data_IF_014766332154
#
_entry.id   IF_014766332154
#
_cell.length_a   1.000
_cell.length_b   1.000
_cell.length_c   1.000
_cell.angle_alpha   90.00
_cell.angle_beta   90.00
_cell.angle_gamma   90.00
#
_symmetry.space_group_name_H-M   'P 1'
#
loop_
_entity.id
_entity.type
_entity.pdbx_description
1 polymer ?
#
# COMPACT_ATOMS: atom_id res chain seq x y z
N UNK A 1 -42.08 98.10 10.99
CA UNK A 1 -40.06 97.76 10.81
C UNK A 1 -39.58 97.33 12.02
N UNK A 2 -39.21 96.13 12.04
CA UNK A 2 -39.39 95.07 11.50
C UNK A 2 -38.39 93.95 12.48
N UNK A 3 -38.65 92.83 12.02
CA UNK A 3 -38.78 91.23 12.54
C UNK A 3 -37.34 91.34 13.54
N UNK A 4 -37.86 90.34 14.47
CA UNK A 4 -36.47 89.41 15.71
C UNK A 4 -36.73 87.97 15.20
N UNK A 5 -35.93 87.41 14.78
CA UNK A 5 -36.06 85.75 14.82
C UNK A 5 -35.72 84.57 15.72
N UNK A 6 -35.87 83.85 15.71
CA UNK A 6 -36.22 82.28 16.15
C UNK A 6 -34.72 81.96 16.43
N UNK A 7 -34.53 81.08 17.52
CA UNK A 7 -33.90 79.33 17.40
C UNK A 7 -32.47 79.62 17.21
N UNK A 8 -31.72 78.56 17.93
CA UNK A 8 -31.45 77.86 19.11
C UNK A 8 -29.97 77.58 19.94
N UNK A 9 -30.50 76.91 20.93
CA UNK A 9 -29.42 76.85 21.73
C UNK A 9 -28.29 75.70 21.26
N UNK A 10 -27.19 75.90 21.03
CA UNK A 10 -26.35 74.73 20.77
C UNK A 10 -25.99 73.75 21.84
N UNK A 11 -26.47 72.69 21.67
CA UNK A 11 -26.12 71.27 22.50
C UNK A 11 -24.81 71.30 22.81
N UNK A 12 -24.45 70.74 24.35
CA UNK A 12 -23.31 70.98 24.97
C UNK A 12 -22.82 69.60 24.88
N UNK A 13 -21.38 70.13 24.68
CA UNK A 13 -19.81 69.05 24.62
C UNK A 13 -20.22 69.03 26.20
N UNK A 14 -21.14 67.34 26.16
CA UNK A 14 -20.62 67.04 27.70
C UNK A 14 -19.05 65.97 27.70
N UNK A 15 -18.44 66.57 27.87
CA UNK A 15 -17.01 65.81 28.51
C UNK A 15 -16.92 64.43 29.50
N UNK A 16 -16.24 63.41 29.31
CA UNK A 16 -16.20 62.74 29.85
C UNK A 16 -15.68 62.96 31.38
N UNK A 17 -15.99 62.37 32.84
CA UNK A 17 -15.68 62.51 34.15
C UNK A 17 -14.31 61.66 34.57
N UNK A 18 -13.35 62.14 35.16
CA UNK A 18 -12.41 61.20 35.72
C UNK A 18 -12.71 59.91 36.64
N UNK A 19 -14.01 59.57 37.02
CA UNK A 19 -14.77 58.31 37.89
C UNK A 19 -15.45 57.40 36.25
N UNK A 20 -15.78 58.29 35.27
CA UNK A 20 -16.22 57.26 34.22
C UNK A 20 -15.09 56.56 33.76
N UNK A 21 -14.04 57.69 33.31
CA UNK A 21 -12.56 56.79 32.88
C UNK A 21 -12.10 55.72 33.43
N UNK A 22 -12.09 55.96 34.37
CA UNK A 22 -11.61 55.02 35.86
C UNK A 22 -12.64 53.79 35.87
N UNK A 23 -14.20 53.71 35.98
CA UNK A 23 -14.60 52.43 35.66
C UNK A 23 -14.81 52.06 34.33
N UNK A 24 -14.92 52.59 33.62
CA UNK A 24 -14.64 52.28 32.30
C UNK A 24 -13.57 51.19 31.99
N UNK A 25 -11.89 51.39 32.37
CA UNK A 25 -10.89 51.05 32.23
C UNK A 25 -10.77 49.30 33.40
N UNK A 26 -11.85 49.78 34.89
CA UNK A 26 -11.58 48.54 35.52
C UNK A 26 -13.02 47.37 34.95
N UNK A 27 -13.95 47.84 34.29
CA UNK A 27 -14.63 46.70 33.63
C UNK A 27 -14.53 46.14 32.49
N UNK A 28 -13.39 47.29 31.57
CA UNK A 28 -12.86 46.52 30.41
C UNK A 28 -11.61 44.98 31.08
N UNK A 29 -10.90 45.69 31.76
CA UNK A 29 -9.56 44.63 32.14
C UNK A 29 -10.97 43.45 33.19
N UNK A 30 -11.79 43.67 34.12
CA UNK A 30 -12.39 42.47 34.06
C UNK A 30 -12.92 41.66 32.95
N UNK A 31 -13.91 42.25 32.03
CA UNK A 31 -14.03 41.05 31.06
C UNK A 31 -12.77 40.75 29.87
N UNK A 32 -12.06 41.52 29.52
CA UNK A 32 -10.69 40.68 29.01
C UNK A 32 -9.96 39.40 29.73
N UNK A 33 -10.04 40.11 31.04
CA UNK A 33 -9.74 38.76 32.13
C UNK A 33 -10.69 36.95 31.89
N UNK A 34 -11.93 37.81 32.20
CA UNK A 34 -13.04 36.70 32.09
C UNK A 34 -12.99 35.83 30.26
N UNK A 35 -12.83 37.00 29.41
CA UNK A 35 -13.30 36.75 27.66
C UNK A 35 -11.96 35.80 27.03
N UNK A 36 -10.49 36.01 27.52
CA UNK A 36 -10.12 35.01 27.15
C UNK A 36 -9.71 34.03 27.40
N UNK A 37 -10.04 33.11 28.55
CA UNK A 37 -10.75 31.84 28.48
C UNK A 37 -11.62 30.99 27.49
N UNK A 38 -12.49 32.30 27.09
CA UNK A 38 -13.30 31.83 26.04
C UNK A 38 -13.04 31.64 24.22
N UNK A 39 -11.96 32.42 24.14
CA UNK A 39 -11.15 32.47 23.11
C UNK A 39 -10.24 31.44 23.22
N UNK A 40 -9.56 31.28 23.84
CA UNK A 40 -8.23 30.56 23.88
C UNK A 40 -8.45 29.03 23.78
N UNK A 41 -9.63 28.11 24.39
CA UNK A 41 -10.33 26.86 24.90
C UNK A 41 -10.75 26.74 23.09
N UNK A 42 -11.76 27.29 22.50
CA UNK A 42 -12.06 26.81 21.03
C UNK A 42 -11.24 26.86 19.67
N UNK A 43 -9.59 27.87 20.20
CA UNK A 43 -8.38 27.64 19.29
C UNK A 43 -8.02 26.71 19.72
N UNK A 44 -7.47 26.08 20.98
CA UNK A 44 -7.19 24.89 21.18
C UNK A 44 -7.27 23.88 20.30
N UNK A 45 -9.16 23.74 20.65
CA UNK A 45 -9.74 22.80 20.12
C UNK A 45 -9.80 22.55 18.80
N UNK A 46 -9.40 23.41 18.43
CA UNK A 46 -9.63 23.66 17.17
C UNK A 46 -8.35 22.99 15.91
N UNK A 47 -7.13 23.41 16.79
CA UNK A 47 -5.77 23.42 16.27
C UNK A 47 -5.70 21.37 16.60
N UNK A 48 -6.31 20.92 17.79
CA UNK A 48 -5.84 19.55 18.01
C UNK A 48 -7.24 18.51 17.42
N UNK A 49 -8.29 19.59 16.76
CA UNK A 49 -9.02 18.52 15.77
C UNK A 49 -8.34 17.98 14.20
N UNK A 50 -7.55 19.31 14.27
CA UNK A 50 -6.71 19.64 12.85
C UNK A 50 -5.57 18.58 12.69
N UNK A 51 -4.78 18.54 13.90
CA UNK A 51 -3.38 17.54 14.22
C UNK A 51 -4.38 16.22 13.91
N UNK A 52 -5.32 15.95 14.79
CA UNK A 52 -6.21 14.21 14.56
C UNK A 52 -5.94 13.74 13.44
N UNK A 53 -7.34 15.11 12.61
CA UNK A 53 -7.58 14.61 11.30
C UNK A 53 -6.51 14.42 9.99
N UNK A 54 -5.68 15.43 10.06
CA UNK A 54 -4.40 15.04 9.21
C UNK A 54 -3.27 13.59 9.87
N UNK A 55 -3.59 13.19 10.93
CA UNK A 55 -2.77 12.14 11.31
C UNK A 55 -3.86 10.73 10.96
N UNK A 56 -5.02 11.40 10.98
CA UNK A 56 -6.20 10.17 10.41
C UNK A 56 -6.07 9.69 8.94
N UNK A 57 -6.27 10.93 8.08
CA UNK A 57 -6.22 10.79 6.68
C UNK A 57 -4.87 10.25 6.42
N UNK A 58 -3.42 10.33 6.90
CA UNK A 58 -2.27 10.32 6.85
C UNK A 58 -2.35 8.56 7.25
N UNK A 59 -2.84 7.97 8.03
CA UNK A 59 -2.86 6.49 8.39
C UNK A 59 -3.55 5.83 7.41
N UNK A 60 -4.60 6.69 7.22
CA UNK A 60 -6.01 5.57 5.91
C UNK A 60 -5.79 5.87 4.87
N UNK A 61 -4.53 6.52 4.23
CA UNK A 61 -4.19 6.78 3.20
C UNK A 61 -3.08 5.55 2.67
N UNK A 62 -2.09 5.78 3.84
CA UNK A 62 -1.22 4.41 3.81
C UNK A 62 -1.32 3.13 3.94
N UNK A 63 -2.58 2.98 4.53
CA UNK A 63 -3.51 1.37 4.71
C UNK A 63 -4.34 1.43 3.48
N UNK A 64 -4.77 1.85 2.68
CA UNK A 64 -5.58 2.00 1.74
C UNK A 64 -4.70 2.08 0.19
N UNK A 65 -2.95 1.91 0.78
CA UNK A 65 -1.97 2.31 -0.44
C UNK A 65 -1.26 0.63 -0.37
N UNK A 66 -1.19 0.28 0.95
CA UNK A 66 -1.03 -0.94 1.03
C UNK A 66 -1.70 -2.28 0.94
N UNK A 67 -3.43 -1.56 1.59
CA UNK A 67 -4.49 -2.87 0.49
C UNK A 67 -4.24 -2.88 -0.56
N UNK A 68 -3.86 -1.89 -1.74
CA UNK A 68 -3.91 -2.26 -3.03
C UNK A 68 -2.68 -2.92 -3.41
N UNK A 69 -1.39 -2.91 -2.92
CA UNK A 69 -0.52 -3.54 -3.14
C UNK A 69 -0.48 -5.17 -3.36
N UNK A 70 -1.07 -5.21 -1.83
CA UNK A 70 -1.39 -6.82 -1.51
C UNK A 70 -2.45 -7.38 -1.78
N UNK A 71 -3.54 -6.34 -2.49
CA UNK A 71 -4.50 -7.33 -3.18
C UNK A 71 -4.43 -7.39 -4.50
N UNK A 72 -3.31 -7.23 -5.26
CA UNK A 72 -2.27 -7.51 -6.66
C UNK A 72 -1.05 -8.13 -5.78
N UNK A 73 -1.18 -8.92 -4.75
CA UNK A 73 -0.05 -9.62 -4.49
C UNK A 73 0.04 -11.02 -5.70
N UNK A 74 1.32 -11.93 -6.01
CA UNK A 74 1.28 -13.07 -6.31
C UNK A 74 0.93 -14.12 -5.50
N UNK A 75 0.48 -14.93 -5.49
CA UNK A 75 -0.45 -16.06 -4.54
C UNK A 75 0.58 -17.01 -3.54
N UNK A 76 0.91 -16.48 -2.67
CA UNK A 76 2.08 -17.08 -1.58
C UNK A 76 2.86 -16.45 -1.81
N UNK A 77 3.02 -15.39 -2.51
CA UNK A 77 4.22 -14.55 -2.17
C UNK A 77 4.25 -13.22 -0.84
N UNK A 78 3.49 -13.50 -0.48
CA UNK A 78 3.22 -12.51 1.23
C UNK A 78 4.38 -13.14 2.09
N UNK A 79 5.25 -12.08 2.62
CA UNK A 79 5.79 -12.61 3.82
C UNK A 79 6.17 -11.60 4.75
N UNK A 80 6.28 -11.72 5.86
CA UNK A 80 6.84 -10.52 7.04
C UNK A 80 8.39 -10.94 7.19
N UNK A 81 8.74 -9.84 7.52
CA UNK A 81 10.26 -10.19 8.12
C UNK A 81 10.72 -8.59 9.24
N UNK A 82 11.89 -8.10 9.27
CA UNK A 82 12.26 -7.74 10.69
C UNK A 82 11.41 -7.39 11.83
N UNK A 83 10.86 -8.86 12.35
CA UNK A 83 10.26 -8.86 13.47
C UNK A 83 8.80 -8.22 13.51
N UNK A 84 7.80 -8.04 12.43
CA UNK A 84 6.76 -7.48 11.98
C UNK A 84 6.80 -6.14 11.52
N UNK A 85 7.96 -5.78 11.34
CA UNK A 85 7.86 -4.17 10.72
C UNK A 85 8.49 -4.11 9.61
N UNK A 86 8.61 -5.31 8.82
CA UNK A 86 8.54 -5.35 7.08
C UNK A 86 7.42 -6.13 6.67
N UNK A 87 6.90 -6.20 5.83
CA UNK A 87 6.37 -6.80 4.77
C UNK A 87 6.39 -6.71 3.06
N UNK A 88 6.82 -8.06 2.56
CA UNK A 88 7.39 -7.79 1.37
C UNK A 88 5.81 -8.75 0.35
N UNK A 89 6.09 -8.41 -1.34
CA UNK A 89 5.08 -9.18 -1.80
C UNK A 89 5.74 -9.22 -3.28
N UNK A 90 5.70 -9.54 -4.21
CA UNK A 90 5.59 -9.68 -5.85
C UNK A 90 4.45 -9.47 -6.33
N UNK A 91 4.54 -8.01 -7.01
CA UNK A 91 3.00 -7.45 -7.66
C UNK A 91 2.96 -7.87 -8.67
N UNK A 92 1.71 -8.67 -8.66
CA UNK A 92 1.03 -8.92 -9.89
C UNK A 92 0.39 -8.01 -10.97
N UNK A 93 0.53 -8.68 -12.25
CA UNK A 93 0.54 -7.64 -12.89
C UNK A 93 -0.86 -7.77 -14.45
N UNK A 94 -0.49 -9.48 -14.25
CA UNK A 94 -1.14 -10.12 -15.67
C UNK A 94 -1.16 -11.95 -15.08
N UNK A 95 -1.91 -12.76 -15.77
CA UNK A 95 -2.10 -13.98 -15.74
C UNK A 95 -2.89 -14.57 -16.51
N UNK A 96 -2.63 -15.80 -17.07
CA UNK A 96 -3.73 -16.90 -18.03
C UNK A 96 -3.37 -17.82 -17.17
N UNK A 97 -4.09 -19.11 -18.44
CA UNK A 97 -3.80 -19.77 -18.24
C UNK A 97 -2.70 -20.69 -19.43
N UNK A 98 -1.75 -21.18 -19.33
CA UNK A 98 -0.98 -22.20 -20.04
C UNK A 98 -1.92 -23.64 -20.55
N UNK A 99 -1.38 -24.85 -21.24
CA UNK A 99 -1.88 -26.31 -22.20
C UNK A 99 -0.72 -27.16 -21.08
N UNK A 100 -1.72 -28.14 -20.73
CA UNK A 100 -0.55 -29.12 -20.18
C UNK A 100 -0.84 -30.43 -21.45
N UNK A 101 -2.33 -30.30 -22.42
CA UNK A 101 -2.87 -31.32 -23.25
C UNK A 101 -2.52 -30.56 -24.52
N UNK A 102 -2.68 -31.23 -25.57
CA UNK A 102 -2.91 -30.83 -26.97
C UNK A 102 -4.35 -30.62 -26.96
N UNK A 103 -4.81 -29.27 -27.73
CA UNK A 103 -6.51 -29.08 -28.32
C UNK A 103 -6.63 -30.56 -29.19
N UNK A 104 -7.44 -31.18 -28.79
CA UNK A 104 -7.97 -32.20 -29.79
C UNK A 104 -8.22 -32.23 -31.14
N UNK A 105 -8.46 -30.23 -31.43
CA UNK A 105 -8.81 -30.23 -32.65
C UNK A 105 -7.70 -29.89 -33.59
N UNK A 106 -6.56 -29.92 -32.64
CA UNK A 106 -5.29 -29.50 -33.59
C UNK A 106 -4.70 -30.53 -33.79
N UNK A 107 -4.93 -31.30 -35.68
CA UNK A 107 -4.28 -31.99 -36.44
C UNK A 107 -2.82 -31.96 -36.95
N UNK A 108 -1.98 -31.03 -36.79
CA UNK A 108 -0.81 -31.06 -36.84
C UNK A 108 0.03 -30.97 -35.63
N UNK A 109 0.71 -32.17 -35.56
CA UNK A 109 1.40 -33.04 -34.51
C UNK A 109 2.46 -32.10 -34.20
N UNK A 110 3.38 -31.19 -34.34
CA UNK A 110 4.20 -30.18 -34.60
C UNK A 110 3.76 -29.06 -34.21
N UNK A 111 2.51 -28.27 -34.32
CA UNK A 111 1.84 -27.36 -33.61
C UNK A 111 1.57 -27.61 -32.22
N UNK A 112 0.53 -28.69 -32.30
CA UNK A 112 0.34 -29.34 -30.80
C UNK A 112 1.03 -29.72 -30.05
N UNK A 113 2.30 -30.28 -30.17
CA UNK A 113 3.38 -29.96 -29.30
C UNK A 113 4.16 -28.83 -29.33
N UNK A 114 4.52 -27.72 -30.04
CA UNK A 114 4.63 -26.14 -29.83
C UNK A 114 3.29 -25.31 -28.64
N UNK A 115 2.55 -25.86 -28.67
CA UNK A 115 1.64 -25.29 -28.08
C UNK A 115 1.85 -25.42 -26.59
N UNK A 116 2.20 -26.43 -25.96
CA UNK A 116 2.38 -27.30 -24.60
C UNK A 116 3.03 -26.49 -23.80
N UNK A 117 3.20 -26.55 -22.55
CA UNK A 117 4.19 -26.36 -21.73
C UNK A 117 4.29 -27.53 -21.18
N UNK A 118 5.46 -28.13 -20.59
CA UNK A 118 6.14 -29.22 -20.29
C UNK A 118 6.84 -29.03 -18.67
N UNK A 119 6.54 -30.15 -17.99
CA UNK A 119 7.46 -30.06 -16.81
C UNK A 119 8.17 -31.29 -16.47
N UNK A 120 8.73 -31.67 -17.47
CA UNK A 120 9.93 -32.75 -17.45
C UNK A 120 10.67 -32.63 -18.35
N UNK A 121 11.35 -31.20 -18.65
CA UNK A 121 12.08 -30.66 -19.98
C UNK A 121 12.02 -29.32 -19.59
N UNK A 122 13.14 -28.71 -19.95
CA UNK A 122 13.23 -27.04 -19.47
C UNK A 122 12.20 -26.50 -20.83
N UNK A 123 11.56 -25.56 -20.93
CA UNK A 123 10.85 -24.96 -21.73
C UNK A 123 11.15 -23.43 -22.05
N UNK A 124 11.41 -22.80 -22.86
CA UNK A 124 11.52 -21.55 -23.50
C UNK A 124 10.00 -20.84 -23.72
N UNK A 125 9.47 -21.31 -24.30
CA UNK A 125 7.59 -21.21 -24.28
C UNK A 125 6.38 -21.95 -24.66
N UNK A 126 5.39 -21.22 -24.32
CA UNK A 126 3.91 -21.76 -24.21
C UNK A 126 3.01 -21.16 -24.70
N UNK A 127 1.98 -21.93 -25.21
CA UNK A 127 0.32 -21.19 -25.45
C UNK A 127 0.37 -20.64 -24.54
N UNK A 128 -0.43 -18.74 -24.49
CA UNK A 128 -1.33 -18.70 -23.41
C UNK A 128 -2.80 -18.67 -23.91
N UNK A 129 -3.73 -19.29 -22.95
CA UNK A 129 -5.20 -19.35 -23.33
C UNK A 129 -5.50 -17.87 -22.81
N UNK A 130 -6.32 -16.91 -23.05
CA UNK A 130 -6.72 -15.95 -22.82
C UNK A 130 -5.85 -14.84 -23.30
N UNK A 131 -6.87 -13.14 -23.27
CA UNK A 131 -6.16 -12.11 -23.32
C UNK A 131 -4.90 -11.87 -21.98
N UNK A 132 -4.00 -11.23 -23.06
CA UNK A 132 -3.24 -10.68 -22.43
C UNK A 132 -2.48 -9.08 -23.03
N UNK A 133 -1.90 -8.50 -22.06
CA UNK A 133 -1.67 -7.14 -22.18
C UNK A 133 -0.14 -6.99 -22.80
N UNK A 134 -0.42 -7.14 -24.33
CA UNK A 134 1.30 -7.64 -24.45
C UNK A 134 1.91 -6.52 -25.02
N UNK A 135 1.83 -4.98 -24.71
CA UNK A 135 2.50 -3.70 -24.87
C UNK A 135 3.74 -3.70 -23.58
N UNK A 136 3.22 -4.21 -22.44
CA UNK A 136 4.17 -3.95 -21.97
C UNK A 136 5.28 -5.46 -21.30
N UNK A 137 4.92 -6.34 -21.45
CA UNK A 137 5.74 -7.48 -21.43
C UNK A 137 7.01 -7.50 -22.45
N UNK A 138 8.32 -7.10 -22.03
CA UNK A 138 9.37 -7.00 -22.66
C UNK A 138 10.44 -7.51 -21.56
N UNK A 139 11.85 -7.65 -22.18
CA UNK A 139 12.95 -8.30 -20.86
C UNK A 139 13.30 -7.64 -19.99
N UNK A 140 13.57 -8.11 -19.18
CA UNK A 140 13.73 -7.36 -17.47
C UNK A 140 12.91 -6.36 -17.43
N UNK A 141 11.27 -6.42 -17.48
CA UNK A 141 10.39 -5.69 -16.96
C UNK A 141 9.69 -6.70 -16.32
N UNK A 142 9.00 -7.57 -17.00
CA UNK A 142 8.26 -8.47 -16.05
C UNK A 142 8.78 -9.94 -15.87
N UNK A 143 8.43 -10.98 -15.42
CA UNK A 143 8.45 -12.55 -14.92
C UNK A 143 6.98 -13.70 -14.80
N UNK A 144 7.21 -14.23 -15.45
CA UNK A 144 6.52 -15.22 -15.34
C UNK A 144 6.82 -16.19 -14.16
N UNK A 145 5.69 -16.29 -13.50
CA UNK A 145 5.75 -17.53 -12.23
C UNK A 145 4.66 -18.12 -12.64
N UNK A 146 5.00 -19.53 -11.86
CA UNK A 146 3.94 -21.03 -12.20
C UNK A 146 3.76 -21.12 -10.92
N UNK A 147 3.01 -21.61 -10.51
CA UNK A 147 2.09 -22.43 -8.84
C UNK A 147 2.94 -22.38 -8.20
N UNK A 148 3.28 -20.91 -7.88
CA UNK A 148 4.35 -20.31 -6.28
C UNK A 148 3.35 -20.63 -5.17
N UNK A 149 3.98 -21.75 -4.36
CA UNK A 149 3.45 -22.48 -3.04
C UNK A 149 4.10 -22.18 -1.81
N UNK A 150 5.04 -20.85 -1.87
CA UNK A 150 5.81 -20.64 -0.42
C UNK A 150 6.21 -19.30 -1.18
N UNK A 151 6.51 -18.36 0.62
CA UNK A 151 7.87 -17.09 0.39
C UNK A 151 8.77 -17.68 1.79
N UNK A 152 8.76 -18.03 1.90
CA UNK A 152 9.40 -18.89 2.88
C UNK A 152 10.82 -18.87 2.81
N UNK A 153 12.18 -18.12 2.98
CA UNK A 153 13.42 -18.49 2.54
C UNK A 153 13.94 -19.72 2.77
N UNK A 154 13.88 -20.44 3.65
CA UNK A 154 14.01 -21.51 3.60
C UNK A 154 13.62 -22.86 2.70
N UNK A 155 12.76 -22.61 1.70
CA UNK A 155 11.93 -23.60 0.81
C UNK A 155 12.75 -23.15 -0.76
N UNK A 156 13.34 -23.73 -1.24
CA UNK A 156 13.77 -23.32 -2.26
C UNK A 156 12.50 -23.77 -3.69
N UNK A 157 12.03 -24.46 -3.16
CA UNK A 157 11.17 -25.66 -4.49
C UNK A 157 9.69 -24.56 -4.16
N UNK A 158 9.12 -24.37 -5.55
CA UNK A 158 7.99 -23.48 -6.25
C UNK A 158 8.07 -22.44 -5.13
N UNK A 159 9.20 -21.59 -5.20
CA UNK A 159 9.62 -20.35 -4.76
C UNK A 159 9.98 -19.19 -5.55
N UNK A 160 9.14 -17.94 -5.58
CA UNK A 160 9.27 -17.32 -6.59
C UNK A 160 11.02 -16.48 -6.39
N UNK A 161 10.96 -16.53 -4.59
CA UNK A 161 12.04 -15.38 -4.27
C UNK A 161 13.15 -16.38 -4.74
N UNK A 162 13.30 -17.92 -4.75
CA UNK A 162 14.36 -18.59 -4.76
C UNK A 162 14.85 -18.61 -6.54
N UNK A 163 13.68 -17.98 -7.41
CA UNK A 163 13.74 -18.47 -8.54
C UNK A 163 13.13 -19.38 -9.45
N UNK A 164 13.51 -20.42 -8.53
CA UNK A 164 12.94 -22.10 -9.15
C UNK A 164 11.88 -22.39 -9.60
N UNK A 165 10.37 -21.04 -9.77
CA UNK A 165 9.30 -21.27 -10.55
C UNK A 165 8.88 -20.23 -10.96
N UNK A 166 10.22 -19.05 -11.38
CA UNK A 166 9.95 -17.59 -12.06
C UNK A 166 10.79 -17.16 -13.42
N UNK A 167 10.59 -17.07 -14.20
CA UNK A 167 11.86 -16.97 -15.16
C UNK A 167 10.79 -15.72 -15.58
N UNK A 168 11.92 -14.76 -16.27
CA UNK A 168 11.71 -13.65 -17.20
C UNK A 168 10.92 -13.37 -18.70
N UNK A 169 10.23 -12.42 -18.44
CA UNK A 169 9.57 -12.68 -20.39
C UNK A 169 10.24 -11.89 -21.16
N UNK A 170 10.45 -12.46 -22.06
CA UNK A 170 11.23 -12.13 -23.70
C UNK A 170 10.32 -11.12 -24.53
N UNK A 171 9.58 -12.00 -24.98
CA UNK A 171 8.27 -11.44 -25.76
C UNK A 171 6.62 -11.98 -25.54
N UNK A 172 5.73 -11.54 -25.92
CA UNK A 172 4.80 -12.25 -26.30
C UNK A 172 4.46 -12.53 -27.58
N UNK A 173 4.47 -12.85 -28.01
CA UNK A 173 4.46 -13.72 -29.60
C UNK A 173 3.01 -13.89 -30.25
N UNK A 174 2.73 -13.41 -31.30
CA UNK A 174 1.19 -14.05 -32.11
C UNK A 174 1.53 -14.58 -33.45
N UNK A 175 0.53 -15.96 -33.44
CA UNK A 175 0.73 -16.34 -34.58
C UNK A 175 -0.91 -17.17 -34.93
N UNK A 176 -1.70 -15.69 -36.13
CA UNK A 176 -2.92 -15.98 -36.23
C UNK A 176 -3.70 -15.63 -34.83
N UNK A 177 -4.72 -16.31 -34.46
CA UNK A 177 -5.38 -15.82 -32.90
C UNK A 177 -4.77 -16.39 -31.86
N UNK A 178 -3.67 -17.09 -31.57
CA UNK A 178 -2.77 -17.72 -30.74
C UNK A 178 -1.46 -17.08 -30.50
N UNK A 179 -1.46 -16.71 -28.73
CA UNK A 179 -0.84 -16.75 -28.59
C UNK A 179 0.46 -17.20 -27.56
N UNK A 180 1.99 -16.99 -27.61
CA UNK A 180 2.70 -17.88 -27.29
C UNK A 180 3.46 -16.03 -26.06
N UNK A 181 3.79 -17.30 -24.62
CA UNK A 181 4.41 -16.17 -23.84
C UNK A 181 5.83 -17.00 -24.08
N UNK A 182 7.19 -15.96 -24.60
CA UNK A 182 8.63 -16.39 -25.13
C UNK A 182 9.04 -15.93 -23.76
N UNK A 183 9.90 -17.00 -22.84
CA UNK A 183 10.65 -16.72 -21.99
C UNK A 183 12.35 -16.40 -22.06
N UNK A 184 12.94 -15.66 -21.18
CA UNK A 184 14.34 -14.97 -21.26
C UNK A 184 15.27 -16.49 -21.38
N UNK A 185 14.76 -17.51 -21.04
CA UNK A 185 15.66 -18.44 -20.68
C UNK A 185 15.10 -19.67 -20.35
N UNK A 186 15.34 -20.97 -20.59
CA UNK A 186 14.34 -21.90 -20.65
C UNK A 186 14.52 -22.73 -19.15
N UNK A 187 13.54 -22.51 -18.69
CA UNK A 187 13.04 -23.12 -17.54
C UNK A 187 12.14 -24.12 -17.38
N UNK A 188 12.60 -25.34 -16.79
CA UNK A 188 11.92 -26.30 -16.06
C UNK A 188 11.13 -26.32 -14.63
N UNK A 189 10.04 -26.09 -14.44
CA UNK A 189 8.90 -25.59 -13.91
C UNK A 189 8.80 -26.75 -12.89
N UNK A 190 9.04 -26.87 -11.68
CA UNK A 190 9.02 -27.87 -10.90
C UNK A 190 7.71 -28.43 -10.66
N UNK A 191 6.47 -28.09 -10.90
CA UNK A 191 4.92 -28.21 -10.74
C UNK A 191 4.52 -27.94 -11.32
N UNK A 192 3.49 -28.53 -11.91
CA UNK A 192 1.70 -27.73 -12.94
C UNK A 192 1.42 -27.64 -11.63
N UNK A 193 0.52 -26.49 -12.19
CA UNK A 193 -0.98 -25.82 -11.60
C UNK A 193 -1.73 -26.85 -11.74
N UNK A 194 -2.95 -27.00 -10.52
CA UNK A 194 -3.93 -27.84 -10.64
C UNK A 194 -5.06 -26.63 -11.45
N UNK A 195 -4.72 -25.60 -11.75
CA UNK A 195 -5.91 -25.50 -12.75
C UNK A 195 -5.21 -24.37 -14.17
N UNK A 196 -3.84 -24.93 -14.20
CA UNK A 196 -2.78 -24.74 -15.35
C UNK A 196 -2.73 -23.28 -15.40
N UNK A 197 -2.55 -22.42 -14.25
CA UNK A 197 -2.61 -21.09 -14.27
C UNK A 197 -1.09 -20.65 -14.10
N UNK A 198 -0.97 -19.51 -15.00
CA UNK A 198 0.71 -18.75 -14.69
C UNK A 198 0.39 -17.38 -14.45
N UNK A 199 1.39 -16.53 -14.08
CA UNK A 199 0.79 -14.94 -13.51
C UNK A 199 1.72 -14.09 -13.92
N UNK A 200 1.80 -13.08 -14.16
CA UNK A 200 3.12 -12.51 -14.67
C UNK A 200 3.46 -11.21 -13.29
N UNK A 201 4.43 -11.07 -12.89
CA UNK A 201 4.74 -10.54 -11.91
C UNK A 201 5.95 -9.17 -12.23
N UNK A 202 6.06 -8.02 -12.07
CA UNK A 202 7.02 -6.95 -12.52
C UNK A 202 7.82 -6.55 -11.69
N UNK A 203 7.19 -6.29 -10.01
CA UNK A 203 8.40 -5.96 -8.81
C UNK A 203 8.30 -6.89 -8.09
N UNK A 204 9.18 -6.47 -6.76
CA UNK A 204 9.11 -7.04 -5.73
C UNK A 204 8.43 -5.88 -4.82
N UNK A 205 7.73 -5.60 -4.01
CA UNK A 205 7.21 -4.30 -3.24
C UNK A 205 7.43 -4.48 -1.87
N UNK A 206 8.57 -3.95 -1.10
CA UNK A 206 8.06 -3.73 0.63
C UNK A 206 7.56 -2.66 0.97
N UNK A 207 7.16 -2.59 2.26
CA UNK A 207 7.08 -1.75 3.62
C UNK A 207 7.80 -1.99 4.65
N UNK A 208 8.61 -1.17 4.89
CA UNK A 208 9.38 -1.53 6.23
C UNK A 208 8.95 0.10 6.90
N UNK A 209 8.98 -0.26 8.38
CA UNK A 209 8.73 0.51 9.40
C UNK A 209 9.88 0.87 9.91
N UNK A 210 10.55 2.11 9.81
CA UNK A 210 11.82 2.04 10.15
C UNK A 210 12.19 3.78 10.68
N UNK A 211 12.98 4.10 11.85
CA UNK A 211 12.95 5.46 12.17
C UNK A 211 11.87 6.43 12.57
N UNK A 212 11.00 5.82 12.93
CA UNK A 212 9.42 6.84 12.29
C UNK A 212 9.03 7.00 11.47
N UNK A 213 9.22 6.02 10.44
CA UNK A 213 9.02 6.65 8.88
C UNK A 213 8.57 4.68 8.47
N UNK A 214 7.30 4.99 7.78
CA UNK A 214 6.53 4.03 6.74
C UNK A 214 7.21 4.21 5.22
N UNK A 215 8.20 3.24 5.51
CA UNK A 215 8.77 3.43 3.95
C UNK A 215 7.81 2.37 3.23
N UNK A 216 7.78 2.89 1.77
CA UNK A 216 7.70 1.72 0.53
C UNK A 216 8.66 1.59 -0.42
N UNK A 217 9.33 0.31 -0.60
CA UNK A 217 10.43 -0.08 -1.28
C UNK A 217 9.70 -1.00 -2.47
N UNK A 218 9.96 -0.49 -3.87
CA UNK A 218 9.78 -1.16 -5.24
C UNK A 218 11.10 -0.96 -6.03
N UNK A 219 10.90 -2.24 -6.93
CA UNK A 219 11.13 -2.04 -8.57
C UNK A 219 13.41 -2.90 -8.14
N UNK A 220 13.47 -3.35 -6.47
CA UNK A 220 14.47 -3.94 -6.35
C UNK A 220 14.79 -5.57 -6.39
N UNK A 221 15.34 -6.09 -6.46
CA UNK A 221 16.27 -7.25 -7.14
C UNK A 221 15.14 -8.31 -5.89
N UNK A 222 14.11 -9.37 -6.70
CA UNK A 222 13.60 -10.49 -6.25
C UNK A 222 15.16 -11.57 -5.99
N UNK A 223 14.88 -11.80 -4.53
CA UNK A 223 15.41 -12.80 -3.35
C UNK A 223 15.05 -13.46 -2.46
N UNK A 224 15.97 -14.45 -1.93
CA UNK A 224 15.40 -15.25 -0.77
C UNK A 224 15.69 -14.66 0.31
N UNK A 225 16.37 -13.82 0.63
CA UNK A 225 16.36 -12.75 1.66
C UNK A 225 15.41 -11.82 1.42
N UNK A 226 14.57 -11.52 2.67
CA UNK A 226 13.36 -10.32 2.69
C UNK A 226 13.31 -9.32 2.63
N UNK A 227 12.87 -8.36 2.20
CA UNK A 227 13.19 -6.93 1.88
C UNK A 227 14.33 -6.50 1.08
N UNK A 228 14.12 -4.89 1.01
CA UNK A 228 15.47 -4.30 -0.20
C UNK A 228 16.54 -4.24 1.07
N UNK A 229 17.37 -4.03 0.00
CA UNK A 229 18.23 -4.19 0.32
C UNK A 229 19.12 -2.33 0.96
N UNK A 230 20.17 -2.65 1.53
CA UNK A 230 20.56 -0.73 2.40
C UNK A 230 21.21 -0.54 1.07
N UNK A 231 20.28 0.88 0.69
CA UNK A 231 20.56 1.67 -0.07
C UNK A 231 19.45 1.32 -1.10
N UNK A 232 18.86 1.26 -1.28
CA UNK A 232 17.72 0.64 -2.53
C UNK A 232 16.52 2.35 -1.92
N UNK A 233 16.69 2.38 -2.80
CA UNK A 233 15.35 4.04 -3.00
C UNK A 233 13.64 3.32 -2.21
N UNK A 234 13.52 4.33 -1.71
CA UNK A 234 12.29 4.39 -1.02
C UNK A 234 11.32 5.83 -0.93
N UNK A 235 9.89 5.36 -1.30
CA UNK A 235 8.89 6.39 -1.03
C UNK A 235 8.67 6.62 0.73
N UNK A 236 8.73 7.70 1.03
CA UNK A 236 7.93 7.99 2.55
C UNK A 236 6.56 7.63 2.26
N UNK A 237 5.72 7.23 2.98
CA UNK A 237 4.34 6.80 2.80
C UNK A 237 3.55 7.43 4.10
N UNK A 238 4.60 7.41 5.54
CA UNK A 238 3.73 8.20 6.74
C UNK A 238 5.38 8.53 7.43
N UNK A 239 5.32 9.56 8.02
CA UNK A 239 5.52 9.81 9.18
C UNK A 239 5.61 9.95 10.47
N UNK A 240 6.49 10.05 11.85
CA UNK A 240 6.00 9.99 12.90
C UNK A 240 4.88 8.87 13.48
N UNK A 241 5.36 7.15 12.78
CA UNK A 241 4.74 6.21 13.46
C UNK A 241 5.42 5.69 14.58
N UNK A 242 4.75 5.30 15.26
CA UNK A 242 5.18 4.71 16.57
C UNK A 242 5.07 3.56 16.97
N UNK A 243 5.78 2.63 17.82
CA UNK A 243 5.17 1.57 18.34
C UNK A 243 3.96 1.46 18.94
N UNK A 244 2.90 0.26 18.04
CA UNK A 244 1.60 -0.12 18.64
C UNK A 244 1.98 -1.05 20.30
N UNK A 245 1.47 -0.49 21.67
CA UNK A 245 0.91 -1.11 22.67
C UNK A 245 -0.45 -1.77 22.97
N UNK A 246 -0.84 -2.77 23.42
CA UNK A 246 -1.86 -3.09 23.48
C UNK A 246 -2.58 -2.30 25.17
N UNK A 247 -3.47 -3.02 25.16
CA UNK A 247 -3.87 -2.31 26.95
C UNK A 247 -2.89 -3.12 28.02
N UNK A 248 -2.25 -4.35 27.24
CA UNK A 248 -1.33 -4.32 28.96
C UNK A 248 -0.20 -4.02 28.71
N UNK A 249 0.00 -3.28 27.47
CA UNK A 249 1.33 -2.91 27.82
C UNK A 249 2.63 -3.67 26.65
N UNK A 250 1.88 -4.57 25.98
CA UNK A 250 2.77 -5.44 25.40
C UNK A 250 2.72 -4.49 23.61
N UNK A 251 4.18 -4.79 23.23
CA UNK A 251 4.24 -4.11 22.03
C UNK A 251 3.69 -5.02 20.86
N UNK A 252 2.81 -4.88 20.35
CA UNK A 252 2.60 -5.75 18.70
C UNK A 252 3.40 -5.58 17.43
N UNK A 253 3.05 -6.25 16.96
CA UNK A 253 3.83 -6.29 15.84
C UNK A 253 2.58 -5.48 14.50
N UNK A 254 3.54 -4.41 13.65
CA UNK A 254 2.79 -3.65 13.22
C UNK A 254 2.30 -4.39 11.51
N UNK A 255 2.65 -5.74 11.12
CA UNK A 255 2.14 -6.81 10.37
C UNK A 255 2.41 -7.66 10.53
N UNK A 256 1.58 -8.18 10.39
CA UNK A 256 0.69 -9.62 10.54
C UNK A 256 0.30 -10.39 9.03
N UNK A 257 0.74 -11.76 8.98
CA UNK A 257 0.31 -12.75 7.82
C UNK A 257 -0.03 -14.44 8.25
N UNK A 258 -1.65 -13.99 8.60
CA UNK A 258 -2.30 -15.39 8.45
C UNK A 258 -1.95 -16.06 6.78
N UNK A 259 -1.01 -17.00 6.37
CA UNK A 259 -1.19 -17.65 4.57
C UNK A 259 -2.50 -18.02 4.66
N UNK A 260 -3.23 -18.72 5.59
CA UNK A 260 -4.32 -19.11 5.09
C UNK A 260 -3.97 -20.89 4.93
N UNK A 261 -5.34 -21.66 4.08
CA UNK A 261 -4.86 -22.42 3.34
C UNK A 261 -5.40 -22.53 1.78
N UNK A 262 -4.93 -24.01 1.32
CA UNK A 262 -5.55 -23.49 -0.42
C UNK A 262 -6.83 -23.87 -0.41
N UNK A 263 -7.79 -23.38 0.13
CA UNK A 263 -9.02 -23.32 0.46
C UNK A 263 -10.01 -22.11 1.27
N UNK A 264 -8.92 -21.62 2.03
CA UNK A 264 -8.75 -20.00 2.86
C UNK A 264 -8.21 -19.07 2.09
N UNK A 265 -8.21 -17.67 1.73
CA UNK A 265 -7.76 -16.80 1.36
C UNK A 265 -6.94 -16.41 2.62
N UNK A 266 -5.31 -16.00 2.19
CA UNK A 266 -4.38 -15.39 3.33
C UNK A 266 -5.50 -14.42 4.11
N UNK A 267 -4.76 -13.91 5.51
CA UNK A 267 -5.18 -12.83 5.91
C UNK A 267 -3.89 -12.14 6.19
N UNK A 268 -3.53 -10.74 5.92
CA UNK A 268 -2.70 -9.63 6.40
C UNK A 268 -3.30 -8.75 7.17
N UNK A 269 -2.90 -8.72 8.48
CA UNK A 269 -3.52 -8.07 9.41
C UNK A 269 -2.58 -6.46 9.62
N UNK A 270 -2.40 -5.37 9.18
CA UNK A 270 -1.83 -4.31 8.93
C UNK A 270 -2.34 -3.69 10.57
N UNK A 271 -1.14 -2.73 11.17
CA UNK A 271 -1.37 -1.68 12.55
C UNK A 271 -0.82 -0.57 12.62
N UNK A 272 -1.45 0.45 12.41
CA UNK A 272 -0.28 1.19 12.21
C UNK A 272 -0.79 2.37 13.21
N UNK A 273 0.36 3.06 13.85
CA UNK A 273 -0.02 4.12 14.92
C UNK A 273 0.56 4.98 14.53
N UNK A 274 0.05 6.70 14.51
CA UNK A 274 0.78 7.39 14.22
C UNK A 274 0.75 8.40 15.72
N UNK A 275 1.94 9.12 16.26
CA UNK A 275 2.11 10.18 17.06
C UNK A 275 2.15 11.43 16.95
N UNK A 276 1.51 12.48 16.59
CA UNK A 276 2.20 13.94 16.76
C UNK A 276 1.82 15.17 17.90
N UNK A 277 2.82 15.77 18.64
CA UNK A 277 2.51 16.70 19.52
C UNK A 277 1.75 15.76 20.34
N UNK A 278 1.96 14.64 21.07
CA UNK A 278 0.64 14.25 22.24
C UNK A 278 -0.57 13.93 21.46
N UNK A 279 -0.91 13.88 20.33
CA UNK A 279 -2.12 12.94 19.81
C UNK A 279 -1.72 11.99 19.16
N UNK A 280 -1.85 10.86 19.76
CA UNK A 280 -1.86 9.33 19.45
C UNK A 280 -3.20 8.63 18.61
N UNK A 281 -3.03 8.52 17.36
CA UNK A 281 -3.83 7.43 17.00
C UNK A 281 -3.44 6.24 16.81
N UNK A 282 -4.23 5.28 16.56
CA UNK A 282 -3.92 3.62 16.02
C UNK A 282 -5.07 3.09 15.45
N UNK A 283 -4.81 2.85 14.11
CA UNK A 283 -5.59 2.22 13.24
C UNK A 283 -5.00 0.90 12.91
N UNK A 284 -6.27 -0.42 12.69
CA UNK A 284 -6.00 -1.30 12.28
C UNK A 284 -6.72 -2.12 10.87
N UNK A 285 -6.48 -2.61 9.86
CA UNK A 285 -6.63 -2.32 8.69
C UNK A 285 -6.37 -4.42 8.24
N UNK A 286 -7.32 -4.78 7.43
CA UNK A 286 -7.82 -6.32 7.81
C UNK A 286 -7.85 -6.81 6.07
N UNK A 287 -6.52 -7.12 5.17
CA UNK A 287 -6.84 -7.40 3.71
C UNK A 287 -6.68 -8.87 3.33
N UNK A 288 -7.45 -9.67 2.91
CA UNK A 288 -7.70 -10.69 2.32
C UNK A 288 -6.63 -10.83 0.92
N UNK A 289 -6.57 -11.79 0.82
CA UNK A 289 -4.77 -12.31 -0.30
C UNK A 289 -5.46 -13.48 -0.93
N UNK A 290 -5.54 -13.64 -2.14
CA UNK A 290 -5.72 -14.70 -2.78
C UNK A 290 -4.41 -16.15 -3.25
N UNK A 291 -4.75 -16.57 -2.28
CA UNK A 291 -3.84 -17.70 -2.35
C UNK A 291 -4.12 -19.08 -3.21
N UNK A 292 -4.67 -18.74 -4.39
CA UNK A 292 -4.75 -19.83 -5.37
C UNK A 292 -4.05 -19.76 -6.43
N UNK A 293 -2.51 -20.23 -6.31
CA UNK A 293 -1.80 -20.51 -7.59
C UNK A 293 -2.14 -21.38 -8.33
#
# INVERSE_FOLDING_TARGET
MTEHSSHRPCGGRNGFTLIELVVTIVIIGVLMSLGGLFISRPIEGYIDLERRTQLVAQADMSLRRMQRDLRAALPNSVRIFNGGNGIELLHLVDGGRYRLVADPAETDPLVAAASLLHFDVADDYFEVLGPLETAEYTPGNCRCAIYNLTADAAIDSANAYSGSNIVGINAVETSGSRRFLRLDSAMLFPFSSPQQRFFIVDEAISYVISGGELRRYAGYAINQTPGPAAGDPYDLVAENVVSIVDAGGTVLDPFDYDAGTPSRSGLVTLRLALELQGERITLMHQVHVDNVP
#
